data_IF_953873512035
#
_entry.id   IF_953873512035
#
_cell.length_a   1.000
_cell.length_b   1.000
_cell.length_c   1.000
_cell.angle_alpha   90.00
_cell.angle_beta   90.00
_cell.angle_gamma   90.00
#
_symmetry.space_group_name_H-M   'P 1'
#
loop_
_entity.id
_entity.type
_entity.pdbx_description
1 polymer ?
#
# COMPACT_ATOMS: atom_id res chain seq x y z
N UNK A 1 56.79 -36.03 46.60
CA UNK A 1 56.22 -34.71 46.53
C UNK A 1 55.64 -34.69 45.02
N UNK A 2 55.66 -35.65 43.83
CA UNK A 2 55.64 -35.15 42.70
C UNK A 2 54.24 -35.50 41.56
N UNK A 3 53.53 -36.85 42.53
CA UNK A 3 52.64 -37.55 42.17
C UNK A 3 51.40 -36.51 41.83
N UNK A 4 50.68 -36.41 43.30
CA UNK A 4 49.98 -35.51 43.67
C UNK A 4 49.32 -33.67 42.80
N UNK A 5 50.57 -33.58 42.99
CA UNK A 5 50.77 -32.24 42.24
C UNK A 5 49.95 -32.47 40.54
N UNK A 6 51.02 -33.48 39.81
CA UNK A 6 50.57 -33.50 38.68
C UNK A 6 48.58 -34.15 38.47
N UNK A 7 48.63 -34.72 39.43
CA UNK A 7 46.80 -35.32 39.30
C UNK A 7 45.87 -34.28 39.66
N UNK A 8 46.67 -33.07 40.89
CA UNK A 8 45.33 -32.07 40.89
C UNK A 8 45.32 -31.19 39.81
N UNK A 9 46.53 -30.74 39.01
CA UNK A 9 46.49 -30.32 37.67
C UNK A 9 45.86 -30.61 36.97
N UNK A 10 45.57 -32.06 36.60
CA UNK A 10 44.89 -32.56 34.99
C UNK A 10 43.86 -32.87 35.65
N UNK A 11 42.78 -32.97 37.16
CA UNK A 11 42.08 -32.84 37.42
C UNK A 11 41.64 -31.37 36.86
N UNK A 12 42.06 -30.34 37.41
CA UNK A 12 41.90 -28.86 37.21
C UNK A 12 41.66 -28.48 35.74
N UNK A 13 42.16 -29.01 34.72
CA UNK A 13 41.97 -28.90 33.36
C UNK A 13 40.51 -29.87 32.99
N UNK A 14 40.35 -30.85 33.34
CA UNK A 14 38.82 -31.38 32.96
C UNK A 14 38.13 -31.01 33.42
N UNK A 15 38.12 -30.19 34.33
CA UNK A 15 36.75 -29.20 34.63
C UNK A 15 36.48 -28.13 34.03
N UNK A 16 37.82 -27.51 33.40
CA UNK A 16 37.72 -26.41 32.98
C UNK A 16 37.06 -26.61 31.71
N UNK A 17 37.34 -27.65 31.10
CA UNK A 17 36.91 -27.78 29.72
C UNK A 17 35.28 -27.93 29.78
N UNK A 18 35.00 -28.99 30.88
CA UNK A 18 33.24 -29.23 30.46
C UNK A 18 32.55 -28.16 30.77
N UNK A 19 32.80 -26.67 31.57
CA UNK A 19 32.20 -25.54 31.29
C UNK A 19 32.04 -24.76 30.00
N UNK A 20 33.23 -25.05 29.35
CA UNK A 20 33.01 -24.04 28.29
C UNK A 20 32.01 -24.52 26.78
N UNK A 21 32.41 -25.99 26.95
CA UNK A 21 31.01 -26.53 25.83
C UNK A 21 29.80 -26.31 25.84
N UNK A 22 29.45 -26.52 27.17
CA UNK A 22 28.26 -26.17 27.61
C UNK A 22 27.23 -24.32 27.14
N UNK A 23 28.19 -23.34 27.54
CA UNK A 23 27.87 -22.39 26.96
C UNK A 23 27.35 -22.42 25.54
N UNK A 24 28.69 -22.56 24.99
CA UNK A 24 28.61 -22.58 23.68
C UNK A 24 27.72 -23.31 22.44
N UNK A 25 27.09 -24.50 23.13
CA UNK A 25 25.79 -25.41 22.96
C UNK A 25 24.93 -24.65 22.51
N UNK A 26 24.31 -23.90 24.02
CA UNK A 26 23.14 -22.87 24.37
C UNK A 26 23.03 -22.19 23.36
N UNK A 27 24.02 -21.14 23.38
CA UNK A 27 24.05 -20.00 22.33
C UNK A 27 23.87 -20.65 20.92
N UNK A 28 24.51 -21.56 20.28
CA UNK A 28 24.16 -22.06 19.15
C UNK A 28 22.79 -22.50 19.19
N UNK A 29 22.44 -23.52 19.74
CA UNK A 29 20.91 -23.73 19.65
C UNK A 29 19.63 -22.53 19.82
N UNK A 30 20.00 -21.63 20.77
CA UNK A 30 19.04 -19.86 20.86
C UNK A 30 19.33 -19.38 18.55
N UNK A 31 20.68 -19.69 18.60
CA UNK A 31 20.63 -18.67 17.11
C UNK A 31 19.95 -19.83 16.13
N UNK A 32 20.25 -20.90 16.12
CA UNK A 32 19.49 -21.97 14.91
C UNK A 32 17.99 -21.60 14.95
N UNK A 33 17.00 -21.85 16.54
CA UNK A 33 15.86 -21.38 16.84
C UNK A 33 15.53 -20.08 16.39
N UNK A 34 16.18 -18.94 16.45
CA UNK A 34 15.80 -17.86 15.92
C UNK A 34 16.29 -17.82 14.02
N UNK A 35 16.82 -18.68 13.43
CA UNK A 35 16.92 -18.54 12.46
C UNK A 35 15.72 -19.43 11.52
N UNK A 36 15.40 -20.44 12.31
CA UNK A 36 14.41 -21.39 12.22
C UNK A 36 12.70 -20.24 12.30
N UNK A 37 12.77 -19.68 13.47
CA UNK A 37 11.84 -18.78 13.58
C UNK A 37 11.39 -17.52 12.85
N UNK A 38 12.35 -17.33 11.89
CA UNK A 38 12.92 -15.86 11.35
C UNK A 38 12.26 -16.69 9.31
N UNK A 39 12.97 -18.06 9.11
CA UNK A 39 12.45 -18.79 8.15
C UNK A 39 11.06 -19.16 7.73
N UNK A 40 10.53 -19.11 9.13
CA UNK A 40 8.93 -19.50 9.17
C UNK A 40 8.58 -18.26 9.08
N UNK A 41 8.59 -17.66 9.54
CA UNK A 41 8.00 -16.23 10.03
C UNK A 41 7.84 -15.73 8.04
N UNK A 42 9.11 -16.11 7.73
CA UNK A 42 9.67 -15.32 6.08
C UNK A 42 8.33 -15.94 5.32
N UNK A 43 8.68 -17.57 5.27
CA UNK A 43 7.55 -18.59 4.92
C UNK A 43 5.85 -18.12 4.79
N UNK A 44 5.48 -17.84 5.75
CA UNK A 44 4.23 -17.39 6.36
C UNK A 44 3.97 -16.40 5.75
N UNK A 45 4.96 -14.92 5.71
CA UNK A 45 4.89 -13.62 5.39
C UNK A 45 4.57 -14.12 3.31
N UNK A 46 5.50 -14.88 2.81
CA UNK A 46 5.77 -14.73 1.55
C UNK A 46 4.09 -15.86 1.09
N UNK A 47 3.43 -16.30 1.43
CA UNK A 47 2.17 -17.09 1.66
C UNK A 47 0.88 -16.30 1.99
N UNK A 48 1.31 -15.70 3.16
CA UNK A 48 -0.36 -14.23 2.88
C UNK A 48 0.08 -13.36 1.42
N UNK A 49 1.34 -12.32 1.26
CA UNK A 49 1.85 -11.97 0.12
C UNK A 49 0.80 -12.02 -1.01
N UNK A 50 1.43 -14.11 -1.31
CA UNK A 50 0.95 -14.87 -2.39
C UNK A 50 -0.94 -14.85 -2.69
N UNK A 51 -1.47 -14.92 -1.60
CA UNK A 51 -2.56 -15.11 -1.39
C UNK A 51 -3.58 -13.96 -1.51
N UNK A 52 -2.67 -12.58 -1.19
CA UNK A 52 -3.46 -11.06 -1.25
C UNK A 52 -3.01 -10.92 -2.61
N UNK A 53 -1.45 -11.19 -3.24
CA UNK A 53 -1.93 -10.70 -4.57
C UNK A 53 -2.86 -11.62 -5.62
N UNK A 54 -3.68 -12.90 -5.03
CA UNK A 54 -4.38 -13.60 -6.21
C UNK A 54 -5.31 -12.68 -5.77
N UNK A 55 -5.84 -12.42 -4.89
CA UNK A 55 -7.39 -11.35 -4.25
C UNK A 55 -6.98 -10.22 -4.89
N UNK A 56 -6.56 -9.46 -5.16
CA UNK A 56 -6.16 -8.45 -5.82
C UNK A 56 -6.38 -8.57 -7.15
N UNK A 57 -5.16 -9.32 -8.24
CA UNK A 57 -5.51 -9.70 -9.75
C UNK A 57 -6.84 -10.26 -9.61
N UNK A 58 -7.72 -11.11 -9.00
CA UNK A 58 -9.04 -11.48 -8.97
C UNK A 58 -10.27 -9.33 -8.94
N UNK A 59 -9.71 -9.24 -7.63
CA UNK A 59 -10.70 -7.62 -7.65
C UNK A 59 -10.35 -6.79 -9.48
N UNK A 60 -9.28 -7.18 -9.40
CA UNK A 60 -8.87 -5.85 -10.66
C UNK A 60 -9.23 -6.25 -11.98
N UNK A 61 -9.45 -7.62 -12.16
CA UNK A 61 -9.50 -8.73 -13.48
C UNK A 61 -11.63 -8.18 -13.64
N UNK A 62 -11.77 -8.66 -12.24
CA UNK A 62 -13.46 -8.36 -12.18
C UNK A 62 -14.01 -7.09 -12.22
N UNK A 63 -13.04 -5.64 -12.36
CA UNK A 63 -13.39 -4.82 -12.00
C UNK A 63 -14.29 -4.15 -10.84
N UNK A 64 -14.41 -4.95 -10.07
CA UNK A 64 -15.02 -4.93 -8.56
C UNK A 64 -13.56 -4.53 -7.64
N UNK A 65 -13.23 -2.93 -7.07
CA UNK A 65 -12.10 -2.70 -6.88
C UNK A 65 -12.59 -1.34 -5.65
N UNK A 66 -11.88 -0.92 -4.87
CA UNK A 66 -11.96 0.07 -4.40
C UNK A 66 -10.71 0.69 -3.87
N UNK A 67 -9.84 1.36 -4.45
CA UNK A 67 -8.72 2.75 -4.34
C UNK A 67 -9.19 3.48 -3.21
N UNK A 68 -9.24 2.78 -1.75
CA UNK A 68 -8.85 4.28 -0.56
C UNK A 68 -8.07 5.16 -0.72
N UNK A 69 -8.13 6.56 -0.95
CA UNK A 69 -7.31 7.34 -0.93
C UNK A 69 -7.24 8.22 0.42
N UNK A 70 -5.64 7.83 0.90
CA UNK A 70 -5.32 8.07 2.12
C UNK A 70 -4.40 9.74 2.24
N UNK A 71 -4.10 10.06 0.81
CA UNK A 71 -2.96 11.07 1.09
C UNK A 71 -3.43 12.45 -0.30
N UNK A 72 -3.16 12.99 -0.16
CA UNK A 72 -2.75 13.73 -1.13
C UNK A 72 -1.11 14.49 -1.42
N UNK A 73 -0.84 14.51 -2.42
CA UNK A 73 0.32 15.08 -2.66
C UNK A 73 0.66 16.10 -3.54
N UNK A 74 0.45 17.29 -3.43
CA UNK A 74 0.54 18.43 -4.00
C UNK A 74 1.68 19.30 -4.19
N UNK A 75 2.49 19.71 -5.06
CA UNK A 75 3.51 20.63 -5.20
C UNK A 75 3.26 21.95 -4.77
N UNK A 76 3.98 22.16 -3.02
CA UNK A 76 3.69 23.49 -2.48
C UNK A 76 5.36 24.10 -2.50
N UNK A 77 4.69 25.62 -2.82
CA UNK A 77 5.88 26.44 -3.13
C UNK A 77 6.03 26.83 -1.30
N UNK A 78 7.28 26.47 -0.60
CA UNK A 78 7.50 27.02 0.94
C UNK A 78 8.09 28.31 0.77
N UNK A 79 7.35 29.18 0.63
CA UNK A 79 7.68 30.38 0.60
C UNK A 79 8.97 30.91 1.65
N UNK A 80 8.73 30.14 2.96
CA UNK A 80 9.34 30.86 4.16
C UNK A 80 10.98 29.93 3.73
N UNK A 81 11.22 29.07 2.82
CA UNK A 81 12.69 27.97 2.56
C UNK A 81 12.56 28.32 1.13
N UNK A 82 12.39 29.09 0.35
CA UNK A 82 13.05 29.30 -1.21
C UNK A 82 12.81 28.07 -1.82
N UNK A 83 12.00 27.21 -1.77
CA UNK A 83 12.19 25.47 -1.89
C UNK A 83 10.99 25.03 -2.39
N UNK A 84 10.86 24.86 -3.44
CA UNK A 84 9.90 23.54 -4.06
C UNK A 84 9.89 22.32 -2.67
N UNK A 85 9.04 22.40 -1.85
CA UNK A 85 8.44 21.06 -1.54
C UNK A 85 7.11 20.28 -2.00
N UNK A 86 6.73 19.25 -1.24
CA UNK A 86 5.76 18.24 -1.67
C UNK A 86 5.02 18.22 -0.34
N UNK A 87 3.70 19.05 -0.25
CA UNK A 87 2.78 18.87 0.77
C UNK A 87 1.68 17.42 0.56
N UNK A 88 2.18 17.15 2.18
CA UNK A 88 1.09 16.05 2.14
C UNK A 88 0.48 15.49 3.00
N UNK A 89 -1.13 15.83 2.23
CA UNK A 89 -2.13 16.03 3.55
C UNK A 89 -2.87 14.55 3.57
N UNK A 90 -2.95 13.73 4.80
CA UNK A 90 -3.57 13.05 4.97
C UNK A 90 -4.99 13.24 5.12
N UNK A 91 -5.72 12.37 4.67
CA UNK A 91 -7.28 11.95 3.80
C UNK A 91 -7.82 10.58 4.96
N UNK A 92 -9.38 10.99 4.93
CA UNK A 92 -9.96 9.61 5.17
C UNK A 92 -10.61 9.09 4.24
N UNK A 93 -10.04 7.34 4.10
CA UNK A 93 -11.09 6.66 2.65
C UNK A 93 -12.20 6.55 2.40
N UNK A 94 -12.81 6.80 3.71
CA UNK A 94 -14.46 6.85 3.56
C UNK A 94 -15.06 8.34 3.16
N UNK A 95 -14.48 8.97 2.77
CA UNK A 95 -14.85 10.05 2.04
C UNK A 95 -14.10 10.70 0.67
N UNK A 96 -12.84 9.77 0.12
CA UNK A 96 -11.81 9.83 -0.32
C UNK A 96 -11.21 8.71 -1.53
N UNK A 97 -11.81 8.35 -2.10
CA UNK A 97 -12.28 7.12 -3.07
C UNK A 97 -12.14 7.11 -4.78
N UNK A 98 -11.56 5.83 -5.30
CA UNK A 98 -12.37 5.32 -6.65
C UNK A 98 -12.83 4.43 -5.76
N UNK A 99 -14.34 4.16 -6.53
CA UNK A 99 -15.08 2.77 -6.50
C UNK A 99 -15.11 2.45 -8.16
N UNK A 100 -14.61 1.24 -8.35
CA UNK A 100 -15.47 0.93 -9.64
C UNK A 100 -15.75 -0.82 -9.60
N UNK A 101 -17.22 -0.72 -10.21
CA UNK A 101 -17.63 -1.43 -10.81
C UNK A 101 -18.30 -2.07 -12.03
N UNK A 102 -17.98 -3.11 -12.52
CA UNK A 102 -17.51 -2.92 -14.17
C UNK A 102 -17.17 -1.97 -14.81
N UNK A 103 -18.31 -1.36 -14.93
CA UNK A 103 -17.89 -0.32 -16.20
C UNK A 103 -18.32 0.65 -15.74
N UNK A 104 -18.70 1.41 -14.11
CA UNK A 104 -19.27 2.25 -13.79
C UNK A 104 -18.22 2.82 -13.11
N UNK A 105 -17.77 4.16 -12.45
CA UNK A 105 -17.05 4.17 -11.50
C UNK A 105 -17.29 5.52 -11.04
N UNK A 106 -17.13 5.44 -9.20
CA UNK A 106 -17.43 7.21 -8.70
C UNK A 106 -16.16 7.42 -7.97
N UNK A 107 -15.36 8.34 -8.75
CA UNK A 107 -14.28 9.37 -8.02
C UNK A 107 -14.84 10.40 -6.98
N UNK A 108 -14.47 10.40 -5.93
CA UNK A 108 -14.39 11.23 -4.91
C UNK A 108 -13.61 11.57 -3.82
N UNK A 109 -13.20 12.93 -4.21
CA UNK A 109 -12.06 13.37 -3.06
C UNK A 109 -12.43 14.95 -2.57
N UNK A 110 -12.50 14.29 -1.81
CA UNK A 110 -12.83 15.73 -0.58
C UNK A 110 -12.04 16.15 0.33
N UNK A 111 -10.81 16.87 -0.43
CA UNK A 111 -9.68 17.44 0.22
C UNK A 111 -9.86 19.09 0.26
N UNK A 112 -9.51 19.86 0.75
CA UNK A 112 -9.19 21.39 0.52
C UNK A 112 -7.84 21.73 -0.42
N UNK A 113 -6.82 20.58 -0.15
CA UNK A 113 -6.09 20.61 -1.08
C UNK A 113 -6.14 20.34 -2.70
N UNK A 114 -7.61 20.20 -3.35
CA UNK A 114 -8.22 19.77 -4.44
C UNK A 114 -9.46 21.05 -4.31
N UNK A 115 -8.60 22.49 -4.69
CA UNK A 115 -9.31 23.25 -4.86
C UNK A 115 -9.93 23.59 -6.50
N UNK A 116 -11.46 22.96 -6.83
CA UNK A 116 -11.58 22.99 -7.58
C UNK A 116 -12.01 24.69 -8.45
N UNK A 117 -12.05 24.93 -9.84
CA UNK A 117 -12.13 26.13 -10.41
C UNK A 117 -13.19 27.33 -9.36
N UNK A 118 -13.38 26.78 -8.81
CA UNK A 118 -14.84 27.44 -7.82
C UNK A 118 -14.71 27.61 -5.99
N UNK A 119 -13.29 27.44 -5.98
CA UNK A 119 -12.64 27.83 -4.63
C UNK A 119 -13.43 26.76 -3.51
N UNK A 120 -14.11 25.93 -3.54
CA UNK A 120 -14.74 24.79 -2.66
C UNK A 120 -13.63 23.71 -2.69
N UNK A 121 -12.89 22.90 -1.77
CA UNK A 121 -12.32 21.63 -1.68
C UNK A 121 -13.05 20.56 -1.67
N UNK A 122 -12.49 19.71 -2.88
CA UNK A 122 -12.95 18.55 -3.05
C UNK A 122 -13.65 18.55 -4.53
N UNK A 123 -14.01 17.18 -5.17
CA UNK A 123 -15.36 17.12 -6.12
C UNK A 123 -15.20 15.64 -6.13
N UNK A 124 -16.81 15.38 -6.76
CA UNK A 124 -17.18 14.20 -6.95
C UNK A 124 -17.62 14.11 -8.27
N UNK A 125 -16.98 12.83 -8.95
CA UNK A 125 -18.07 12.52 -10.48
C UNK A 125 -18.30 11.17 -10.56
N UNK A 126 -19.22 11.08 -10.49
CA UNK A 126 -19.95 9.39 -11.22
C UNK A 126 -19.93 9.25 -12.85
N UNK A 127 -19.52 8.17 -13.06
CA UNK A 127 -19.45 7.94 -14.74
C UNK A 127 -19.22 6.92 -15.14
N UNK A 128 -18.82 6.84 -16.60
CA UNK A 128 -18.89 5.38 -17.06
C UNK A 128 -17.44 5.37 -17.55
N UNK A 129 -16.65 4.11 -17.40
CA UNK A 129 -15.76 4.05 -17.18
C UNK A 129 -15.37 3.99 -19.16
N UNK A 130 -14.83 4.06 -20.02
CA UNK A 130 -14.24 4.23 -21.63
C UNK A 130 -12.53 3.75 -21.79
N UNK A 131 -12.24 3.33 -22.80
CA UNK A 131 -11.07 3.18 -22.83
C UNK A 131 -10.15 2.50 -21.95
N UNK A 132 -10.68 1.54 -21.04
CA UNK A 132 -10.24 0.45 -19.90
C UNK A 132 -9.01 -0.63 -20.57
N UNK A 133 -7.94 0.21 -20.03
CA UNK A 133 -6.24 -0.48 -20.08
C UNK A 133 -5.91 -1.23 -18.97
N UNK A 134 -6.00 -2.46 -18.51
CA UNK A 134 -5.14 -3.30 -17.74
C UNK A 134 -3.99 -3.85 -18.19
N UNK A 135 -2.86 -3.46 -17.17
CA UNK A 135 -1.60 -4.50 -17.44
C UNK A 135 -1.01 -5.05 -16.44
N UNK A 136 -1.53 -6.22 -16.07
CA UNK A 136 -1.23 -7.03 -15.33
C UNK A 136 0.37 -7.07 -14.79
N UNK A 137 1.14 -7.03 -13.21
CA UNK A 137 2.37 -7.08 -13.35
C UNK A 137 3.14 -8.35 -14.10
N UNK A 138 4.03 -7.46 -14.58
CA UNK A 138 5.02 -8.84 -15.14
C UNK A 138 6.29 -9.74 -14.41
N UNK A 139 5.93 -9.52 -13.06
CA UNK A 139 6.11 -10.46 -11.87
C UNK A 139 5.94 -9.77 -10.85
N UNK A 140 5.82 -10.58 -9.72
CA UNK A 140 5.18 -10.37 -8.24
C UNK A 140 5.78 -9.38 -7.77
N UNK A 141 6.53 -8.91 -8.08
CA UNK A 141 7.67 -7.76 -7.34
C UNK A 141 6.96 -6.48 -8.39
N UNK A 142 6.58 -6.39 -9.31
CA UNK A 142 6.55 -5.29 -10.57
C UNK A 142 5.16 -4.87 -10.15
N UNK A 143 4.77 -3.54 -10.71
CA UNK A 143 3.38 -2.93 -10.17
C UNK A 143 2.39 -3.61 -11.53
N UNK A 144 1.12 -3.41 -11.09
CA UNK A 144 0.13 -3.41 -12.21
C UNK A 144 -0.60 -1.86 -12.41
N UNK A 145 -0.41 -1.75 -13.48
CA UNK A 145 -0.94 -0.38 -13.83
C UNK A 145 -2.20 -0.55 -14.82
N UNK A 146 -3.04 0.53 -14.86
CA UNK A 146 -4.81 0.47 -15.01
C UNK A 146 -4.52 1.74 -15.64
N UNK A 147 -5.50 2.52 -17.27
CA UNK A 147 -5.72 3.77 -17.20
C UNK A 147 -7.05 3.33 -17.91
N UNK A 148 -7.90 4.18 -17.79
CA UNK A 148 -9.21 4.60 -18.43
C UNK A 148 -9.51 5.95 -18.45
N UNK A 149 -10.73 6.40 -19.44
CA UNK A 149 -11.33 7.92 -19.17
C UNK A 149 -12.45 7.14 -18.35
N UNK A 150 -13.10 8.47 -17.74
CA UNK A 150 -14.22 8.79 -17.25
C UNK A 150 -15.42 9.57 -17.94
N UNK A 151 -16.73 9.02 -18.22
CA UNK A 151 -17.14 9.93 -18.91
C UNK A 151 -18.30 10.21 -17.69
N UNK A 152 -18.59 11.94 -17.64
CA UNK A 152 -19.29 12.08 -16.66
C UNK A 152 -20.82 11.39 -17.36
N UNK A 153 -21.91 11.24 -16.27
CA UNK A 153 -23.04 11.06 -16.26
C UNK A 153 -24.27 12.47 -16.40
N UNK A 154 -23.49 13.07 -15.90
CA UNK A 154 -24.08 15.08 -15.92
C UNK A 154 -23.63 15.95 -16.85
N UNK A 155 -22.42 15.76 -17.59
CA UNK A 155 -21.89 16.87 -18.48
C UNK A 155 -21.12 15.73 -19.39
N UNK A 156 -20.08 16.72 -20.49
CA UNK A 156 -19.68 15.85 -21.31
C UNK A 156 -18.35 15.91 -21.16
N UNK A 157 -17.72 16.39 -19.96
CA UNK A 157 -16.51 16.28 -19.79
C UNK A 157 -15.92 15.22 -19.80
N UNK A 158 -14.45 14.31 -20.01
CA UNK A 158 -13.99 13.16 -20.04
C UNK A 158 -12.71 13.27 -18.82
N UNK A 159 -12.62 12.40 -17.81
CA UNK A 159 -11.33 12.68 -16.95
C UNK A 159 -10.80 11.54 -17.57
N UNK A 160 -9.34 11.44 -17.23
CA UNK A 160 -8.32 10.27 -17.61
C UNK A 160 -7.91 10.12 -16.22
N UNK A 161 -8.00 8.87 -15.90
CA UNK A 161 -7.46 8.05 -14.70
C UNK A 161 -6.36 7.61 -14.92
N UNK A 162 -5.16 7.49 -14.32
CA UNK A 162 -4.48 6.49 -13.98
C UNK A 162 -3.80 6.15 -12.94
N UNK A 163 -3.59 4.90 -12.42
CA UNK A 163 -3.48 3.59 -11.51
C UNK A 163 -2.39 3.08 -11.29
N UNK A 164 -1.47 3.33 -10.51
CA UNK A 164 -0.47 1.88 -10.39
C UNK A 164 -0.50 1.33 -8.84
N UNK A 165 -0.34 0.56 -8.86
CA UNK A 165 -0.83 -0.89 -7.88
C UNK A 165 0.55 -1.48 -7.65
N UNK A 166 1.01 -1.44 -6.67
CA UNK A 166 2.14 -2.02 -6.35
C UNK A 166 1.61 -3.35 -5.52
N UNK A 167 2.78 -4.47 -5.20
CA UNK A 167 2.34 -6.06 -4.85
C UNK A 167 1.79 -5.66 -3.25
N UNK A 168 1.78 -4.59 -2.73
CA UNK A 168 1.36 -4.82 -1.17
C UNK A 168 -0.08 -4.27 -0.97
N UNK A 169 -0.35 -3.74 -2.24
CA UNK A 169 -1.64 -3.16 -2.36
C UNK A 169 -1.81 -1.45 -2.31
N UNK A 170 -0.43 -1.03 -1.98
CA UNK A 170 -0.36 0.60 -2.29
C UNK A 170 -0.76 0.65 -3.85
N UNK A 171 -1.71 2.15 -3.25
CA UNK A 171 -1.85 2.56 -5.22
C UNK A 171 -1.28 4.41 -5.38
N UNK A 172 -1.11 4.63 -6.31
CA UNK A 172 -1.13 5.69 -6.70
C UNK A 172 -1.71 6.21 -7.82
N UNK A 173 -2.31 7.14 -7.75
CA UNK A 173 -3.75 7.86 -8.76
C UNK A 173 -3.05 9.31 -9.11
N UNK A 174 -3.28 9.48 -10.63
CA UNK A 174 -3.54 10.51 -10.91
C UNK A 174 -4.74 11.03 -12.12
N UNK A 175 -4.92 12.22 -12.14
CA UNK A 175 -6.00 12.83 -12.92
C UNK A 175 -5.60 13.28 -14.02
N UNK A 176 -6.03 12.83 -15.48
CA UNK A 176 -5.19 13.95 -16.33
C UNK A 176 -3.93 14.42 -16.26
N UNK A 177 -3.96 15.79 -16.58
CA UNK A 177 -2.55 16.59 -16.09
C UNK A 177 -2.34 17.04 -15.10
N UNK A 178 -3.48 17.02 -13.58
CA UNK A 178 -3.64 18.26 -13.37
C UNK A 178 -2.77 18.55 -11.95
N UNK A 179 -1.23 17.34 -11.88
CA UNK A 179 -0.29 18.07 -11.20
C UNK A 179 -0.33 17.52 -10.10
N UNK A 180 -1.20 16.71 -9.06
CA UNK A 180 -1.77 15.91 -8.34
C UNK A 180 -1.57 14.52 -8.13
N UNK A 181 -0.76 14.09 -7.50
CA UNK A 181 -0.28 12.38 -7.04
C UNK A 181 -1.04 12.16 -5.96
N UNK A 182 -1.79 11.23 -5.97
CA UNK A 182 -3.18 10.89 -4.66
C UNK A 182 -2.45 9.22 -4.45
N UNK A 183 -2.32 9.06 -3.38
CA UNK A 183 -2.26 7.78 -2.81
C UNK A 183 -2.93 6.99 -1.79
N UNK A 184 -3.16 5.61 -1.76
CA UNK A 184 -4.45 5.07 -0.99
C UNK A 184 -3.87 3.30 -1.46
N UNK A 185 -4.42 2.50 -1.02
CA UNK A 185 -4.59 1.69 -0.99
C UNK A 185 -5.87 0.89 -2.23
N UNK A 186 -5.48 -0.49 -2.73
CA UNK A 186 -6.67 -1.12 -3.16
C UNK A 186 -7.66 -2.17 -2.15
N UNK A 187 -8.60 -2.22 -1.91
CA UNK A 187 -9.44 -2.45 -0.84
C UNK A 187 -10.36 -3.37 -2.12
N UNK A 188 -11.14 -4.56 -0.98
CA UNK A 188 -12.13 -5.23 -1.60
C UNK A 188 -13.65 -4.40 -1.55
N UNK A 189 -14.28 -3.87 -2.32
CA UNK A 189 -15.95 -3.11 -1.63
C UNK A 189 -16.24 -3.55 -0.96
N UNK A 190 -16.24 -5.41 -1.00
CA UNK A 190 -17.39 -5.76 0.39
C UNK A 190 -16.64 -5.64 1.96
N UNK A 191 -15.28 -5.20 2.27
CA UNK A 191 -14.65 -5.05 3.27
C UNK A 191 -14.72 -3.59 3.52
N UNK A 192 -14.71 -2.90 2.69
CA UNK A 192 -14.53 -1.38 2.60
C UNK A 192 -16.08 -0.69 3.31
N UNK A 193 -15.97 0.42 3.63
CA UNK A 193 -16.52 1.83 4.44
C UNK A 193 -16.58 2.92 3.90
N UNK A 194 -17.20 3.14 3.05
CA UNK A 194 -17.48 4.68 2.21
C UNK A 194 -18.84 5.21 2.21
N UNK A 195 -18.77 7.06 2.31
CA UNK A 195 -19.59 7.12 1.84
C UNK A 195 -19.58 8.51 0.86
N UNK A 196 -20.51 8.60 -0.13
CA UNK A 196 -20.58 9.25 -1.32
C UNK A 196 -21.56 10.89 -1.64
N UNK A 197 -20.78 11.31 -0.70
CA UNK A 197 -21.15 13.01 -1.03
C UNK A 197 -22.60 13.08 -2.22
N UNK A 198 -23.55 13.90 -1.35
CA UNK A 198 -25.16 13.92 -1.75
C UNK A 198 -24.51 15.24 -2.92
N UNK A 199 -23.70 15.97 -3.40
CA UNK A 199 -23.35 17.24 -4.48
C UNK A 199 -22.96 16.68 -5.75
N UNK A 200 -24.51 16.13 -6.22
CA UNK A 200 -25.01 16.33 -7.23
C UNK A 200 -25.85 17.13 -7.22
N UNK A 201 -25.97 18.34 -7.11
CA UNK A 201 -27.05 19.27 -7.30
C UNK A 201 -27.53 19.07 -8.48
N UNK A 202 -29.14 18.33 -8.37
CA UNK A 202 -29.94 18.82 -9.15
C UNK A 202 -29.68 19.83 -9.59
N UNK A 203 -29.43 19.74 -10.95
CA UNK A 203 -29.71 20.71 -12.36
C UNK A 203 -30.89 19.93 -13.16
N UNK A 204 -31.79 20.15 -12.09
CA UNK A 204 -33.53 20.13 -12.34
C UNK A 204 -33.29 21.21 -13.73
N UNK A 205 -33.77 20.36 -14.80
CA UNK A 205 -34.22 21.40 -15.89
C UNK A 205 -33.79 22.52 -16.52
#
# INVERSE_FOLDING_TARGET
MKKSFITTVLLLLLVLVSSGLSAQAEKNQTKSQRKLEKERLKHEQATKDSMQQLVYTQLLTSRYYMIGINHVMADAYQASAGRRGVENTTLSSMTNFIYVIRDSVILQVASPAYVGSNGVGGFTMKGIIQDYRFKPPKSSDKPTYISFKVKSHYGVETLMVNITIFSEGRAEVSFGSSGYNLQGNLLDPDDAKFVIGSDLREHKR
#
